data_IF_705888398726
#
_entry.id   IF_705888398726
#
_cell.length_a   1.000
_cell.length_b   1.000
_cell.length_c   1.000
_cell.angle_alpha   90.00
_cell.angle_beta   90.00
_cell.angle_gamma   90.00
#
_symmetry.space_group_name_H-M   'P 1'
#
loop_
_entity.id
_entity.type
_entity.pdbx_description
1 polymer ?
#
# COMPACT_ATOMS: atom_id res chain seq x y z
N UNK A 1 -16.61 -29.19 -51.53
CA UNK A 1 -16.42 -28.51 -50.52
C UNK A 1 -17.35 -27.70 -50.43
N UNK A 2 -18.23 -27.34 -48.87
CA UNK A 2 -19.54 -27.10 -49.15
C UNK A 2 -19.71 -25.65 -48.43
N UNK A 3 -20.57 -25.21 -48.94
CA UNK A 3 -20.72 -23.22 -48.98
C UNK A 3 -20.29 -22.83 -47.12
N UNK A 4 -20.33 -23.47 -46.00
CA UNK A 4 -19.99 -23.77 -44.48
C UNK A 4 -18.43 -23.51 -44.40
N UNK A 5 -18.11 -24.61 -45.50
CA UNK A 5 -16.49 -25.05 -44.43
C UNK A 5 -16.21 -24.06 -45.43
N UNK A 6 -16.45 -23.06 -46.70
CA UNK A 6 -15.54 -22.00 -47.38
C UNK A 6 -15.54 -20.78 -46.31
N UNK A 7 -16.79 -20.77 -45.93
CA UNK A 7 -16.89 -19.22 -45.10
C UNK A 7 -15.87 -19.56 -43.83
N UNK A 8 -15.85 -20.75 -43.00
CA UNK A 8 -15.19 -20.99 -41.93
C UNK A 8 -13.81 -20.64 -41.80
N UNK A 9 -13.27 -21.02 -43.13
CA UNK A 9 -11.90 -21.36 -43.20
C UNK A 9 -11.30 -20.15 -43.93
N UNK A 10 -11.87 -19.17 -44.20
CA UNK A 10 -12.27 -17.54 -44.29
C UNK A 10 -11.95 -16.62 -42.97
N UNK A 11 -12.89 -16.90 -42.41
CA UNK A 11 -12.98 -16.14 -41.10
C UNK A 11 -12.31 -16.65 -40.25
N UNK A 12 -11.64 -17.58 -39.59
CA UNK A 12 -11.14 -18.37 -38.48
C UNK A 12 -10.29 -17.59 -38.39
N UNK A 13 -8.82 -17.42 -39.20
CA UNK A 13 -7.94 -16.60 -39.24
C UNK A 13 -8.13 -14.97 -38.71
N UNK A 14 -8.80 -14.65 -39.04
CA UNK A 14 -9.41 -12.95 -38.37
C UNK A 14 -9.59 -12.85 -37.04
N UNK A 15 -10.71 -14.14 -36.87
CA UNK A 15 -11.13 -14.93 -34.81
C UNK A 15 -9.97 -14.66 -34.11
N UNK A 16 -8.75 -15.56 -35.21
CA UNK A 16 -7.93 -15.46 -34.19
C UNK A 16 -7.21 -14.77 -33.94
N UNK A 17 -6.54 -13.90 -34.91
CA UNK A 17 -6.23 -12.45 -34.58
C UNK A 17 -6.75 -11.83 -33.43
N UNK A 18 -7.98 -11.29 -34.10
CA UNK A 18 -8.90 -10.96 -32.96
C UNK A 18 -8.99 -11.31 -31.38
N UNK A 19 -9.11 -12.71 -31.88
CA UNK A 19 -8.99 -13.28 -30.05
C UNK A 19 -8.03 -13.08 -29.27
N UNK A 20 -6.39 -13.26 -29.90
CA UNK A 20 -5.64 -12.87 -29.79
C UNK A 20 -5.03 -11.48 -29.50
N UNK A 21 -5.79 -10.27 -29.89
CA UNK A 21 -5.71 -9.24 -29.12
C UNK A 21 -6.72 -9.26 -28.07
N UNK A 22 -7.45 -9.46 -28.37
CA UNK A 22 -8.36 -8.67 -26.95
C UNK A 22 -7.85 -10.02 -25.76
N UNK A 23 -7.54 -10.88 -26.02
CA UNK A 23 -6.59 -11.75 -24.70
C UNK A 23 -5.68 -10.88 -23.95
N UNK A 24 -4.73 -10.28 -24.70
CA UNK A 24 -3.57 -9.36 -24.50
C UNK A 24 -4.73 -8.22 -23.84
N UNK A 25 -4.90 -7.79 -24.32
CA UNK A 25 -5.80 -6.81 -23.33
C UNK A 25 -6.45 -7.05 -22.39
N UNK A 26 -7.14 -7.56 -21.96
CA UNK A 26 -7.63 -8.13 -21.19
C UNK A 26 -7.15 -8.64 -19.63
N UNK A 27 -5.72 -9.54 -19.96
CA UNK A 27 -5.05 -9.54 -19.15
C UNK A 27 -3.88 -8.57 -18.40
N UNK A 28 -3.25 -7.42 -19.84
CA UNK A 28 -2.99 -5.88 -19.32
C UNK A 28 -4.26 -5.69 -18.12
N UNK A 29 -5.35 -5.62 -18.41
CA UNK A 29 -6.55 -4.95 -17.88
C UNK A 29 -6.66 -5.16 -16.36
N UNK A 30 -6.35 -6.85 -16.03
CA UNK A 30 -6.77 -7.30 -15.07
C UNK A 30 -5.34 -7.00 -14.24
N UNK A 31 -4.10 -6.88 -14.67
CA UNK A 31 -2.81 -6.55 -14.17
C UNK A 31 -3.03 -5.42 -13.90
N UNK A 32 -3.46 -4.40 -14.51
CA UNK A 32 -4.04 -2.94 -14.26
C UNK A 32 -4.48 -2.83 -12.94
N UNK A 33 -5.62 -3.67 -12.72
CA UNK A 33 -6.72 -3.64 -11.44
C UNK A 33 -5.48 -3.32 -10.02
N UNK A 34 -5.70 -2.33 -9.39
CA UNK A 34 -4.66 -1.96 -8.57
C UNK A 34 -5.16 -3.18 -7.45
N UNK A 35 -4.15 -3.75 -6.75
CA UNK A 35 -4.69 -4.91 -6.00
C UNK A 35 -4.20 -4.01 -4.52
N UNK A 36 -5.43 -4.19 -3.87
CA UNK A 36 -5.68 -3.27 -2.43
C UNK A 36 -5.54 -4.47 -1.64
N UNK A 37 -4.50 -4.40 -0.39
CA UNK A 37 -4.55 -4.92 0.53
C UNK A 37 -4.81 -4.05 1.79
N UNK A 38 -5.10 -4.78 3.71
CA UNK A 38 -5.38 -4.10 3.95
C UNK A 38 -5.07 -4.48 5.33
N UNK A 39 -4.18 -3.54 5.95
CA UNK A 39 -3.25 -4.62 7.13
C UNK A 39 -3.61 -3.81 8.34
N UNK A 40 -3.97 -4.97 9.40
CA UNK A 40 -4.06 -4.54 10.64
C UNK A 40 -3.04 -4.45 11.82
N UNK A 41 -3.42 -3.83 12.91
CA UNK A 41 -2.38 -3.63 14.17
C UNK A 41 -1.87 -5.41 14.64
N UNK A 42 -1.32 -5.68 14.78
CA UNK A 42 -0.67 -7.10 15.01
C UNK A 42 -1.12 -6.90 16.88
N UNK A 43 -0.88 -5.88 17.61
CA UNK A 43 -1.06 -5.40 18.62
C UNK A 43 -1.37 -4.36 18.97
N UNK A 44 -1.08 -3.76 20.49
CA UNK A 44 -1.18 -2.56 20.78
C UNK A 44 0.17 -1.61 20.03
N UNK A 45 -0.78 -0.18 19.09
CA UNK A 45 0.46 0.54 18.48
C UNK A 45 0.94 1.09 19.74
N UNK A 46 2.17 1.99 19.85
CA UNK A 46 2.45 2.60 20.49
C UNK A 46 3.68 2.96 19.63
N UNK A 47 3.46 4.48 18.63
CA UNK A 47 4.77 4.33 18.03
C UNK A 47 5.99 5.18 18.47
N UNK A 48 5.50 5.54 19.66
CA UNK A 48 6.26 6.36 20.49
C UNK A 48 7.52 5.45 21.55
N UNK A 49 6.78 4.01 21.93
CA UNK A 49 7.56 3.22 22.53
C UNK A 49 8.04 2.22 21.19
N UNK A 50 7.96 2.17 19.58
CA UNK A 50 8.50 1.96 18.97
C UNK A 50 7.94 0.44 19.28
N UNK A 51 6.57 0.03 19.76
CA UNK A 51 5.92 -1.06 19.47
C UNK A 51 4.52 -0.71 18.91
N UNK A 52 4.83 -0.57 17.36
CA UNK A 52 3.56 -0.37 16.25
C UNK A 52 3.94 -1.01 15.15
N UNK A 53 3.47 -2.46 15.10
CA UNK A 53 3.31 -3.64 13.79
C UNK A 53 2.24 -3.51 13.09
N UNK A 54 2.52 -3.43 12.00
CA UNK A 54 0.85 -3.48 11.05
C UNK A 54 1.74 -4.41 10.06
N UNK A 55 0.41 -5.70 10.29
CA UNK A 55 0.60 -6.86 9.37
C UNK A 55 -0.73 -7.13 8.09
N UNK A 56 -0.36 -7.65 6.98
CA UNK A 56 -1.22 -8.70 6.13
C UNK A 56 -0.22 -9.43 5.55
N UNK A 57 -0.89 -10.73 6.40
CA UNK A 57 -0.23 -12.04 5.60
C UNK A 57 1.28 -12.39 6.10
N UNK A 58 2.01 -12.46 5.60
CA UNK A 58 3.53 -12.36 5.30
C UNK A 58 4.18 -10.77 5.79
N UNK A 59 3.34 -8.96 5.17
CA UNK A 59 3.84 -8.33 5.02
C UNK A 59 3.64 -8.02 6.53
N UNK A 60 5.19 -7.40 7.16
CA UNK A 60 5.18 -6.57 8.31
C UNK A 60 5.35 -5.34 8.20
N UNK A 61 4.99 -4.08 8.68
CA UNK A 61 5.43 -2.76 8.69
C UNK A 61 5.57 -2.24 9.81
N UNK A 62 6.44 -1.79 10.21
CA UNK A 62 7.02 -0.87 11.60
C UNK A 62 7.06 0.40 11.30
N UNK A 63 6.41 0.76 12.51
CA UNK A 63 6.20 2.30 12.50
C UNK A 63 6.98 2.78 13.93
N UNK A 64 7.94 3.85 13.76
CA UNK A 64 8.21 4.47 14.92
C UNK A 64 8.66 6.03 14.63
N UNK A 65 8.73 6.58 16.12
CA UNK A 65 9.27 8.21 15.66
C UNK A 65 9.78 8.26 16.64
N UNK A 66 11.31 9.02 16.18
CA UNK A 66 12.38 9.74 16.95
C UNK A 66 12.95 11.12 16.24
N UNK A 67 13.36 12.05 17.32
CA UNK A 67 14.18 13.14 16.78
C UNK A 67 13.05 13.81 15.45
N UNK A 68 11.99 13.81 15.48
CA UNK A 68 11.02 14.68 14.31
C UNK A 68 11.10 14.19 13.26
N UNK A 69 11.75 12.74 12.97
CA UNK A 69 11.07 12.19 11.98
C UNK A 69 10.59 10.71 12.11
N UNK A 70 9.16 10.20 11.32
CA UNK A 70 8.51 9.17 11.69
C UNK A 70 9.42 8.31 10.49
N UNK A 71 9.85 7.10 11.19
CA UNK A 71 10.56 6.12 10.37
C UNK A 71 9.78 4.58 10.18
N UNK A 72 9.70 4.52 8.81
CA UNK A 72 9.28 2.88 8.53
C UNK A 72 10.08 1.98 8.28
N UNK A 73 9.62 0.85 8.50
CA UNK A 73 10.82 -0.23 8.26
C UNK A 73 9.63 -1.40 7.88
N UNK A 74 10.07 -2.25 6.45
CA UNK A 74 9.25 -3.42 5.96
C UNK A 74 10.11 -4.60 6.11
N UNK A 75 9.29 -5.78 6.13
CA UNK A 75 9.61 -7.03 5.53
C UNK A 75 9.86 -6.79 4.07
N UNK A 76 9.52 -6.53 3.46
CA UNK A 76 9.62 -6.19 1.42
C UNK A 76 9.79 -4.88 1.22
N UNK A 77 10.63 -4.85 -0.06
CA UNK A 77 10.66 -3.61 0.03
C UNK A 77 10.10 -2.74 -0.70
N UNK A 78 9.64 -1.42 -0.19
CA UNK A 78 8.58 -0.50 -1.22
C UNK A 78 9.14 0.07 -2.16
N UNK A 79 7.95 0.38 -3.09
CA UNK A 79 8.51 1.81 -3.92
C UNK A 79 7.99 2.92 -3.56
N UNK A 80 7.06 2.92 -2.86
CA UNK A 80 6.57 4.45 -1.93
C UNK A 80 5.77 3.73 -1.02
N UNK A 81 6.01 4.97 -0.14
CA UNK A 81 5.08 4.99 0.99
C UNK A 81 4.15 6.58 1.40
N UNK A 82 3.63 6.81 1.86
CA UNK A 82 2.84 7.85 2.52
C UNK A 82 2.03 7.29 3.63
N UNK A 83 2.38 8.15 5.22
CA UNK A 83 1.83 8.44 5.92
C UNK A 83 0.65 9.72 5.98
N UNK A 84 -0.44 9.40 6.57
CA UNK A 84 -1.23 10.57 7.00
C UNK A 84 -1.27 10.62 8.69
N UNK A 85 -1.36 12.05 9.17
CA UNK A 85 -1.72 12.24 10.72
C UNK A 85 -3.32 12.77 10.39
N UNK A 86 -3.95 12.11 10.91
CA UNK A 86 -5.57 12.53 10.76
C UNK A 86 -6.33 12.94 12.25
N UNK A 87 -6.52 14.03 12.37
CA UNK A 87 -7.03 14.95 13.08
C UNK A 87 -8.67 14.49 14.10
N UNK A 88 -8.75 15.51 15.11
CA UNK A 88 -10.25 14.81 15.59
C UNK A 88 -11.62 15.58 14.16
N UNK A 89 -11.24 16.47 13.91
CA UNK A 89 -12.27 16.85 12.58
C UNK A 89 -12.23 15.56 11.52
N UNK A 90 -11.44 14.77 11.39
CA UNK A 90 -11.15 12.94 10.47
C UNK A 90 -10.46 14.28 8.77
N UNK A 91 -9.89 15.20 9.02
CA UNK A 91 -9.17 15.58 7.95
C UNK A 91 -7.89 15.24 8.02
N UNK A 92 -7.08 15.12 6.93
CA UNK A 92 -5.36 14.04 7.02
C UNK A 92 -4.92 14.79 6.25
N UNK A 93 -3.42 15.29 7.07
CA UNK A 93 -2.24 15.95 6.46
C UNK A 93 -1.58 14.50 6.02
N UNK A 94 -1.23 14.61 4.31
CA UNK A 94 -0.20 13.70 4.04
C UNK A 94 1.22 14.01 4.35
N UNK A 95 2.32 12.98 4.23
CA UNK A 95 3.64 13.23 4.48
C UNK A 95 4.26 12.00 3.49
N UNK A 96 4.80 12.02 2.48
CA UNK A 96 5.14 11.39 1.89
C UNK A 96 6.50 10.95 1.95
N UNK A 97 6.78 9.63 2.14
CA UNK A 97 8.12 8.77 2.97
C UNK A 97 9.44 8.91 1.65
N UNK A 98 10.49 9.35 2.29
CA UNK A 98 11.84 9.10 1.39
C UNK A 98 12.03 8.55 1.40
N UNK A 99 12.69 7.11 0.56
CA UNK A 99 14.17 6.00 0.96
C UNK A 99 15.11 6.69 1.39
N UNK A 100 15.78 6.01 2.66
CA UNK A 100 16.85 6.28 3.24
C UNK A 100 18.09 5.27 2.71
N UNK A 101 18.73 4.26 3.14
CA UNK A 101 19.51 3.60 2.53
C UNK A 101 19.09 2.42 1.56
N UNK A 102 17.78 1.94 1.51
CA UNK A 102 17.60 0.78 1.10
C UNK A 102 15.88 0.88 0.80
N UNK A 103 15.55 0.21 0.01
CA UNK A 103 13.90 0.01 -0.09
C UNK A 103 13.08 -0.36 0.91
N UNK A 104 13.82 -1.40 2.32
CA UNK A 104 13.22 -1.61 3.40
C UNK A 104 13.08 -0.50 4.50
N UNK A 105 13.83 0.69 4.22
CA UNK A 105 13.58 1.52 5.18
C UNK A 105 13.29 3.11 4.30
N UNK A 106 12.20 3.65 4.93
CA UNK A 106 11.77 4.76 5.06
C UNK A 106 11.56 6.20 6.18
N UNK A 107 11.42 6.94 5.70
CA UNK A 107 11.37 8.23 6.78
C UNK A 107 10.96 9.39 5.97
N UNK A 108 10.16 10.26 6.70
CA UNK A 108 9.84 11.63 6.58
C UNK A 108 10.14 12.55 8.11
N UNK A 109 10.29 13.87 7.81
CA UNK A 109 9.71 15.04 8.99
C UNK A 109 8.49 14.65 8.73
N UNK A 110 8.04 14.72 10.61
CA UNK A 110 6.17 14.61 10.97
C UNK A 110 6.44 15.77 12.01
N UNK A 111 4.85 16.38 12.74
CA UNK A 111 5.35 16.67 13.73
C UNK A 111 4.17 15.95 14.65
N UNK A 112 4.51 14.61 14.17
CA UNK A 112 3.69 12.92 14.96
C UNK A 112 3.87 12.91 16.46
N UNK A 113 5.79 13.87 16.53
CA UNK A 113 5.95 13.69 18.17
C UNK A 113 5.39 14.43 19.29
N UNK A 114 4.86 15.41 18.70
CA UNK A 114 4.32 16.47 19.37
C UNK A 114 2.57 15.86 19.82
N UNK A 115 1.99 15.11 18.93
CA UNK A 115 0.47 14.68 19.13
C UNK A 115 1.00 13.16 19.82
N UNK A 116 1.88 12.42 19.93
CA UNK A 116 2.08 11.84 20.57
C UNK A 116 2.70 11.95 22.21
N UNK A 117 3.01 13.17 22.65
CA UNK A 117 4.48 13.77 23.54
C UNK A 117 3.62 12.73 25.43
N UNK A 118 2.50 13.13 25.15
CA UNK A 118 2.14 12.23 26.38
C UNK A 118 1.18 11.14 27.00
N UNK A 119 1.39 10.26 27.73
CA UNK A 119 1.20 8.78 28.23
C UNK A 119 -0.44 9.65 28.00
N UNK A 120 -1.04 8.65 27.56
CA UNK A 120 -2.50 8.55 26.85
C UNK A 120 -2.82 9.20 26.08
N UNK A 121 -1.98 9.83 25.25
CA UNK A 121 -2.52 10.62 23.39
C UNK A 121 -2.80 9.61 22.75
N UNK A 122 -3.63 9.52 22.48
CA UNK A 122 -4.20 8.68 21.23
C UNK A 122 -4.40 9.55 20.41
N UNK A 123 -3.50 9.11 18.47
CA UNK A 123 -3.44 9.46 17.74
C UNK A 123 -3.55 8.91 16.32
N UNK A 124 -4.63 9.53 15.92
CA UNK A 124 -5.41 8.51 14.52
C UNK A 124 -4.15 8.45 13.41
N UNK A 125 -3.76 7.72 12.73
CA UNK A 125 -3.18 7.82 11.64
C UNK A 125 -3.41 6.88 10.42
N UNK A 126 -3.03 7.20 9.00
CA UNK A 126 -3.71 6.18 7.67
C UNK A 126 -2.20 6.24 7.06
N UNK A 127 -1.90 4.67 6.29
CA UNK A 127 -0.90 4.65 5.60
C UNK A 127 -1.25 4.22 4.16
N UNK A 128 -0.12 4.43 3.49
CA UNK A 128 -0.26 3.63 2.22
C UNK A 128 0.78 2.96 1.89
N UNK A 129 1.15 2.20 1.84
CA UNK A 129 2.74 1.73 1.44
C UNK A 129 2.76 0.75 0.06
N UNK A 130 3.24 0.82 -1.06
CA UNK A 130 3.09 0.59 -2.61
C UNK A 130 4.21 -0.98 -2.52
N UNK A 131 4.45 -2.09 -3.70
CA UNK A 131 4.80 -2.90 -3.48
C UNK A 131 4.50 -3.70 -4.72
N UNK A 132 5.13 -3.27 -5.73
CA UNK A 132 4.60 -3.96 -6.91
C UNK A 132 4.24 -4.26 -7.94
N UNK A 133 2.95 -3.20 -7.76
CA UNK A 133 1.70 -2.40 -8.02
C UNK A 133 0.55 -2.69 -7.43
N UNK A 134 0.91 -3.63 -5.64
CA UNK A 134 -0.06 -3.54 -5.04
C UNK A 134 0.02 -2.36 -3.43
N UNK A 135 -1.11 -1.88 -3.36
CA UNK A 135 -1.47 -1.24 -2.31
C UNK A 135 -1.80 -2.04 -0.88
N UNK A 136 -1.27 -1.63 -0.24
CA UNK A 136 -0.98 -1.71 1.25
C UNK A 136 -1.33 -0.71 1.96
N UNK A 137 -2.77 -1.11 2.44
CA UNK A 137 -3.29 0.38 3.07
C UNK A 137 -3.58 -0.02 4.82
N UNK A 138 -3.91 0.91 5.64
CA UNK A 138 -4.26 0.66 7.19
C UNK A 138 -4.64 1.76 7.60
N UNK A 139 -5.59 2.13 8.49
CA UNK A 139 -5.96 3.39 9.30
C UNK A 139 -5.95 2.54 10.91
N UNK A 140 -5.38 3.15 11.68
CA UNK A 140 -5.28 2.77 13.06
C UNK A 140 -5.16 3.50 14.01
N UNK A 141 -4.61 3.44 15.03
CA UNK A 141 -4.59 4.67 16.48
C UNK A 141 -3.63 4.09 16.79
N UNK A 142 -2.39 5.07 17.46
CA UNK A 142 -1.51 5.03 18.25
C UNK A 142 -1.85 5.50 19.76
N UNK A 143 -2.17 4.90 20.77
CA UNK A 143 -2.40 5.31 21.89
C UNK A 143 -0.50 5.32 22.86
N UNK A 144 -0.18 6.70 23.29
CA UNK A 144 1.01 6.11 24.05
C UNK A 144 0.63 5.71 25.44
N UNK A 145 1.56 4.98 25.99
CA UNK A 145 1.65 4.57 27.27
C UNK A 145 2.50 5.39 28.01
#
# INVERSE_FOLDING_TARGET
MNKHTKIAIFIAPFLAIIGFAITDMYEEQQAAEKRIFTMSVQNQCDIKAKNCILESDEFLLSISHQRGETLINSTYPLDTATLFLVDQDNNATSFSLGMTDNPYYWRAKTNLGALIEKPGSDQKLRIIANIKGGSYISEFTSTTQ
#
